data_IF_019911154363
#
_entry.id   IF_019911154363
#
_cell.length_a   1.000
_cell.length_b   1.000
_cell.length_c   1.000
_cell.angle_alpha   90.00
_cell.angle_beta   90.00
_cell.angle_gamma   90.00
#
_symmetry.space_group_name_H-M   'P 1'
#
loop_
_entity.id
_entity.type
_entity.pdbx_description
1 polymer ?
#
# COMPACT_ATOMS: atom_id res chain seq x y z
N UNK A 1 -5.43 -9.31 12.35
CA UNK A 1 -4.51 -7.98 11.59
C UNK A 1 -5.13 -7.99 9.93
N UNK A 2 -5.36 -7.81 9.42
CA UNK A 2 -5.45 -7.63 7.89
C UNK A 2 -3.74 -7.29 6.86
N UNK A 3 -3.20 -8.76 6.15
CA UNK A 3 -2.24 -8.52 5.09
C UNK A 3 -3.08 -7.94 3.98
N UNK A 4 -2.34 -7.03 3.37
CA UNK A 4 -2.53 -6.24 1.55
C UNK A 4 -1.57 -6.68 1.25
N UNK A 5 -1.50 -7.28 -0.05
CA UNK A 5 -0.80 -7.44 -1.02
C UNK A 5 -1.34 -6.96 -2.72
N UNK A 6 -0.17 -6.55 -3.21
CA UNK A 6 -0.22 -6.22 -4.55
C UNK A 6 0.84 -6.95 -5.77
N UNK A 7 1.19 -7.87 -6.31
CA UNK A 7 1.56 -8.56 -7.43
C UNK A 7 1.39 -8.21 -8.77
N UNK A 8 2.40 -8.61 -9.37
CA UNK A 8 2.32 -8.27 -11.03
C UNK A 8 3.34 -7.11 -11.03
N UNK A 9 3.50 -6.03 -10.06
CA UNK A 9 4.61 -4.55 -9.88
C UNK A 9 5.70 -4.75 -10.54
N UNK A 10 6.03 -4.00 -11.90
CA UNK A 10 7.43 -3.94 -12.42
C UNK A 10 7.76 -3.23 -11.52
N UNK A 11 9.23 -3.35 -11.44
CA UNK A 11 10.43 -2.74 -10.90
C UNK A 11 10.17 -1.32 -11.77
N UNK A 12 10.35 -1.42 -12.85
CA UNK A 12 10.89 -0.06 -13.90
C UNK A 12 9.46 -0.29 -14.88
N UNK A 13 8.54 0.85 -14.88
CA UNK A 13 7.75 0.71 -16.11
C UNK A 13 8.48 0.38 -17.56
N UNK A 14 7.41 0.08 -18.51
CA UNK A 14 8.01 0.46 -19.63
C UNK A 14 6.98 1.47 -20.74
N UNK A 15 7.30 2.30 -20.82
CA UNK A 15 6.30 3.11 -21.89
C UNK A 15 5.27 3.02 -22.50
N UNK A 16 3.92 2.81 -21.73
CA UNK A 16 2.69 2.33 -22.96
C UNK A 16 2.37 1.06 -22.62
N UNK A 17 3.24 0.41 -21.70
CA UNK A 17 2.80 -1.05 -21.32
C UNK A 17 1.99 -0.98 -20.21
N UNK A 18 1.38 -2.73 -20.54
CA UNK A 18 0.22 -2.84 -19.97
C UNK A 18 0.60 -3.78 -18.66
N UNK A 19 0.04 -3.60 -17.31
CA UNK A 19 0.90 -5.15 -16.42
C UNK A 19 -0.50 -5.30 -15.38
N UNK A 20 -0.76 -6.45 -15.64
CA UNK A 20 -1.98 -7.44 -14.84
C UNK A 20 -1.34 -7.35 -12.97
N UNK A 21 -2.34 -6.56 -12.62
CA UNK A 21 -2.10 -6.34 -11.01
C UNK A 21 -2.99 -7.31 -10.36
N UNK A 22 -2.37 -8.12 -9.32
CA UNK A 22 -3.45 -8.72 -8.43
C UNK A 22 -3.19 -8.42 -7.42
N UNK A 23 -4.58 -7.42 -7.17
CA UNK A 23 -4.93 -7.29 -5.44
C UNK A 23 -5.14 -7.82 -4.50
N UNK A 24 -4.86 -8.76 -3.40
CA UNK A 24 -5.07 -9.08 -2.05
C UNK A 24 -5.24 -9.02 -0.87
N UNK A 25 -6.52 -9.80 -0.10
CA UNK A 25 -6.27 -9.14 1.03
C UNK A 25 -6.50 -10.28 1.83
N UNK A 26 -5.95 -10.91 2.55
CA UNK A 26 -5.85 -12.21 3.76
C UNK A 26 -6.48 -11.58 5.42
N UNK A 27 -7.13 -12.38 5.74
CA UNK A 27 -7.26 -11.99 6.96
C UNK A 27 -7.70 -13.84 7.70
N UNK A 28 -6.79 -14.27 9.09
CA UNK A 28 -7.34 -15.12 9.54
C UNK A 28 -8.70 -15.84 9.80
N UNK A 29 -10.00 -15.06 9.72
CA UNK A 29 -11.48 -15.01 10.10
C UNK A 29 -12.08 -14.64 9.18
N UNK A 30 -11.96 -13.27 8.31
CA UNK A 30 -13.06 -12.97 7.41
C UNK A 30 -12.15 -13.02 6.18
N UNK A 31 -13.64 -13.28 5.31
CA UNK A 31 -13.02 -13.28 3.84
C UNK A 31 -13.76 -12.31 3.01
N UNK A 32 -14.43 -11.21 3.40
CA UNK A 32 -15.19 -10.69 2.51
C UNK A 32 -14.29 -8.78 3.36
N UNK A 33 -13.98 -8.58 2.12
CA UNK A 33 -13.54 -6.99 2.04
C UNK A 33 -13.61 -5.82 0.40
N UNK A 34 -12.83 -5.16 0.64
CA UNK A 34 -12.50 -3.98 -0.31
C UNK A 34 -11.39 -2.93 -0.41
N UNK A 35 -10.86 -2.71 -1.93
CA UNK A 35 -10.19 -2.06 -1.83
C UNK A 35 -10.00 -0.76 -2.58
N UNK A 36 -9.26 0.05 -2.54
CA UNK A 36 -9.07 1.13 -3.46
C UNK A 36 -7.77 1.67 -4.01
N UNK A 37 -7.23 1.44 -5.32
CA UNK A 37 -5.74 2.09 -5.22
C UNK A 37 -5.93 3.41 -6.75
N UNK A 38 -4.92 4.11 -6.48
CA UNK A 38 -4.34 5.38 -7.21
C UNK A 38 -2.96 4.91 -7.73
N UNK A 39 -2.52 5.71 -8.60
CA UNK A 39 -1.35 6.23 -9.49
C UNK A 39 -1.50 7.98 -8.91
N UNK A 40 -0.46 8.37 -8.92
CA UNK A 40 0.28 9.49 -9.12
C UNK A 40 0.77 10.49 -10.24
N UNK A 41 0.61 9.13 -11.28
CA UNK A 41 1.46 9.62 -12.30
C UNK A 41 -0.02 9.99 -13.44
N UNK A 42 1.27 9.82 -14.54
CA UNK A 42 -0.01 9.76 -15.81
C UNK A 42 -0.11 8.03 -16.16
N UNK A 43 -0.33 7.43 -15.68
CA UNK A 43 -0.66 6.09 -15.88
C UNK A 43 -2.29 5.86 -15.86
N UNK A 44 -2.68 4.87 -16.52
CA UNK A 44 -4.25 4.77 -16.34
C UNK A 44 -4.36 3.25 -15.55
N UNK A 45 -5.59 2.76 -15.52
CA UNK A 45 -5.90 1.70 -14.87
C UNK A 45 -7.49 1.64 -15.31
N UNK A 46 -7.48 0.05 -15.67
CA UNK A 46 -8.83 -0.53 -16.06
C UNK A 46 -9.23 -1.32 -15.39
N UNK A 47 -10.49 -1.07 -14.54
CA UNK A 47 -11.04 -2.08 -13.82
C UNK A 47 -11.49 -3.61 -14.89
N UNK A 48 -11.13 -4.77 -13.68
CA UNK A 48 -10.81 -5.77 -13.79
C UNK A 48 -12.66 -6.27 -13.31
N UNK A 49 -13.33 -7.95 -13.23
CA UNK A 49 -14.03 -8.16 -13.02
C UNK A 49 -14.44 -7.97 -11.35
N UNK A 50 -15.51 -7.74 -10.73
CA UNK A 50 -15.59 -6.86 -9.16
C UNK A 50 -14.97 -5.75 -8.97
N UNK A 51 -14.64 -5.04 -10.25
CA UNK A 51 -13.53 -3.24 -9.71
C UNK A 51 -14.59 -2.70 -10.75
N UNK A 52 -14.27 -1.41 -9.85
CA UNK A 52 -14.97 -0.14 -10.93
C UNK A 52 -14.05 1.09 -10.82
N UNK A 53 -14.49 2.53 -11.91
CA UNK A 53 -13.70 3.69 -11.60
C UNK A 53 -14.27 4.43 -10.04
N UNK A 54 -13.66 4.90 -9.82
CA UNK A 54 -14.14 6.01 -8.73
C UNK A 54 -14.58 7.43 -9.52
N UNK A 55 -15.60 7.54 -8.91
CA UNK A 55 -15.93 9.41 -9.76
C UNK A 55 -15.11 10.22 -8.80
N UNK A 56 -14.75 11.07 -9.84
CA UNK A 56 -14.10 12.28 -9.41
C UNK A 56 -12.82 11.93 -8.41
N UNK A 57 -12.19 10.70 -8.64
CA UNK A 57 -11.12 10.80 -8.32
C UNK A 57 -9.38 10.52 -8.86
N UNK A 58 -9.51 11.26 -9.99
CA UNK A 58 -8.64 11.58 -10.89
C UNK A 58 -7.89 10.03 -11.57
N UNK A 59 -8.97 9.19 -11.85
CA UNK A 59 -8.44 7.56 -12.45
C UNK A 59 -8.51 6.34 -11.87
N UNK A 60 -8.67 6.74 -9.87
CA UNK A 60 -8.43 5.92 -8.72
C UNK A 60 -9.75 4.75 -9.38
N UNK A 61 -9.15 3.95 -9.06
CA UNK A 61 -10.41 2.27 -9.24
C UNK A 61 -10.56 1.64 -7.38
N UNK A 62 -11.50 1.07 -7.53
CA UNK A 62 -12.25 0.07 -6.56
C UNK A 62 -12.81 -0.69 -6.59
N UNK A 63 -13.36 -1.64 -5.71
CA UNK A 63 -14.00 -2.93 -5.52
C UNK A 63 -15.79 -2.40 -6.00
N UNK A 64 -15.91 -3.03 -6.96
CA UNK A 64 -17.25 -2.90 -6.71
C UNK A 64 -18.06 -3.95 -6.23
N UNK A 65 -17.90 -5.66 -6.20
CA UNK A 65 -18.42 -6.22 -5.50
C UNK A 65 -17.32 -6.74 -4.16
N UNK A 66 -17.95 -7.06 -2.86
CA UNK A 66 -17.04 -7.37 -1.91
C UNK A 66 -16.36 -8.61 -2.57
N UNK A 67 -14.83 -8.70 -1.80
CA UNK A 67 -14.44 -10.09 -2.57
C UNK A 67 -12.80 -9.85 -1.29
N UNK A 68 -12.19 -11.11 -1.78
CA UNK A 68 -10.61 -11.01 -1.56
C UNK A 68 -9.41 -10.72 -2.41
N UNK A 69 -9.87 -11.04 -3.27
CA UNK A 69 -8.83 -10.96 -4.71
C UNK A 69 -9.39 -10.23 -5.83
N UNK A 70 -8.78 -9.44 -6.48
CA UNK A 70 -9.45 -8.66 -7.73
C UNK A 70 -8.17 -8.55 -8.62
N UNK A 71 -8.20 -8.29 -9.81
CA UNK A 71 -7.76 -8.72 -10.81
C UNK A 71 -7.50 -7.43 -11.55
N UNK A 72 -6.63 -6.70 -11.82
CA UNK A 72 -6.77 -5.06 -12.61
C UNK A 72 -5.70 -4.67 -13.59
N UNK A 73 -5.73 -3.55 -14.68
CA UNK A 73 -4.53 -3.68 -15.47
C UNK A 73 -4.19 -2.50 -15.17
N UNK A 74 -3.00 -2.03 -15.30
CA UNK A 74 -2.26 -0.59 -14.91
C UNK A 74 -1.61 -0.61 -16.11
N UNK A 75 -1.96 0.16 -17.13
CA UNK A 75 -1.08 0.89 -18.45
C UNK A 75 -0.22 2.06 -18.12
N UNK A 76 0.91 2.24 -18.28
CA UNK A 76 2.43 2.70 -17.68
C UNK A 76 2.14 3.92 -18.48
N UNK A 77 2.63 4.83 -18.45
CA UNK A 77 2.44 6.42 -19.02
C UNK A 77 2.95 6.20 -20.38
N UNK A 78 2.57 6.90 -21.19
CA UNK A 78 2.61 6.62 -22.58
C UNK A 78 4.15 7.63 -23.33
N UNK A 79 4.85 8.29 -22.16
CA UNK A 79 6.24 8.65 -22.34
C UNK A 79 6.75 8.73 -21.05
N UNK A 80 8.06 8.70 -20.78
CA UNK A 80 8.93 8.80 -19.46
C UNK A 80 8.14 10.11 -19.01
N UNK A 81 7.71 10.06 -17.94
CA UNK A 81 7.41 11.19 -16.81
C UNK A 81 7.71 11.15 -15.46
N UNK A 82 8.95 10.13 -15.30
CA UNK A 82 9.24 10.29 -14.00
C UNK A 82 9.00 8.59 -13.54
N UNK A 83 9.00 8.82 -11.92
CA UNK A 83 8.33 7.51 -11.09
C UNK A 83 6.61 7.46 -10.87
N UNK A 84 6.13 6.57 -10.91
CA UNK A 84 5.08 6.72 -10.84
C UNK A 84 5.06 6.08 -9.23
N UNK A 85 4.28 6.88 -8.48
CA UNK A 85 4.17 6.65 -7.15
C UNK A 85 2.46 6.03 -6.99
N UNK A 86 2.52 5.09 -6.21
CA UNK A 86 1.01 4.79 -6.28
C UNK A 86 0.79 4.58 -4.42
N UNK A 87 -1.18 4.62 -4.33
CA UNK A 87 -1.05 4.30 -2.91
C UNK A 87 -2.05 3.26 -3.03
N UNK A 88 -2.84 2.10 -2.17
CA UNK A 88 -3.61 0.86 -2.31
C UNK A 88 -3.89 0.83 -0.70
N UNK A 89 -5.58 0.85 -0.63
CA UNK A 89 -6.19 0.67 0.57
C UNK A 89 -6.75 -0.55 0.29
N UNK A 90 -6.89 -1.61 1.80
CA UNK A 90 -7.28 -2.25 1.84
C UNK A 90 -8.27 -2.28 3.26
N UNK A 91 -9.53 -2.93 3.06
CA UNK A 91 -10.41 -3.20 4.25
C UNK A 91 -10.73 -4.06 4.14
N UNK A 92 -11.05 -5.69 5.29
CA UNK A 92 -11.75 -6.34 5.44
C UNK A 92 -12.78 -6.49 6.47
N UNK A 93 -13.63 -6.56 6.31
CA UNK A 93 -15.25 -6.37 7.07
C UNK A 93 -15.79 -7.99 8.05
N UNK A 94 -16.26 -8.04 9.23
CA UNK A 94 -16.65 -8.89 9.98
C UNK A 94 -18.42 -9.39 9.30
N UNK A 95 -18.42 -8.25 8.46
CA UNK A 95 -19.86 -8.54 8.32
C UNK A 95 -21.55 -8.03 8.83
N UNK A 96 -20.90 -7.43 10.07
CA UNK A 96 -21.86 -6.84 10.92
C UNK A 96 -22.72 -5.84 10.21
N UNK A 97 -22.22 -5.29 9.37
CA UNK A 97 -22.71 -4.29 8.44
C UNK A 97 -22.59 -2.59 9.08
N UNK A 98 -22.26 -2.39 10.01
CA UNK A 98 -21.54 -1.10 10.56
C UNK A 98 -20.35 -0.76 11.46
N UNK A 99 -19.74 0.06 10.64
CA UNK A 99 -18.09 -0.02 11.20
C UNK A 99 -17.88 -0.09 12.42
N UNK A 100 -17.24 -1.33 12.82
CA UNK A 100 -16.60 -1.46 14.35
C UNK A 100 -15.17 -2.13 14.28
N UNK A 101 -15.11 -2.66 15.60
CA UNK A 101 -13.92 -2.80 16.27
C UNK A 101 -13.36 -4.40 15.27
N UNK A 102 -14.28 -4.79 14.65
CA UNK A 102 -14.25 -6.10 13.45
C UNK A 102 -13.69 -5.69 12.35
N UNK A 103 -13.81 -4.41 11.73
CA UNK A 103 -13.21 -4.20 10.66
C UNK A 103 -11.83 -3.76 10.54
N UNK A 104 -11.11 -4.43 9.59
CA UNK A 104 -9.72 -4.14 9.83
C UNK A 104 -8.97 -3.34 7.99
N UNK A 105 -8.73 -2.52 8.34
CA UNK A 105 -8.20 -1.51 7.48
C UNK A 105 -6.49 -1.45 6.98
N UNK A 106 -5.64 -1.42 6.01
CA UNK A 106 -4.59 -1.55 5.61
C UNK A 106 -4.54 -0.30 4.36
N UNK A 107 -2.82 0.46 4.78
CA UNK A 107 -2.40 1.24 3.38
C UNK A 107 -1.17 0.71 2.86
N UNK A 108 -1.08 0.81 1.79
CA UNK A 108 0.21 0.05 0.88
C UNK A 108 0.94 1.35 0.22
N UNK A 109 2.02 2.25 0.14
CA UNK A 109 2.41 2.76 -0.73
C UNK A 109 3.59 2.23 -1.61
N UNK A 110 4.33 2.21 -3.00
CA UNK A 110 5.14 1.71 -3.27
C UNK A 110 5.29 2.88 -4.54
N UNK A 111 6.52 2.64 -5.14
CA UNK A 111 6.78 3.58 -6.17
C UNK A 111 7.83 2.33 -7.39
N UNK A 112 7.37 2.61 -8.96
CA UNK A 112 7.69 2.34 -10.18
C UNK A 112 8.45 2.50 -10.58
N UNK A 113 9.93 2.87 -10.84
CA UNK A 113 10.55 3.11 -11.14
C UNK A 113 10.20 3.90 -12.96
N UNK A 114 10.71 5.09 -13.21
CA UNK A 114 11.03 5.48 -14.92
C UNK A 114 11.80 4.52 -15.28
N UNK A 115 11.84 4.62 -16.82
CA UNK A 115 12.72 3.66 -17.72
C UNK A 115 14.51 4.47 -17.55
N UNK A 116 14.14 5.70 -17.72
CA UNK A 116 15.64 6.30 -17.50
C UNK A 116 16.67 6.28 -16.30
N UNK A 117 15.43 5.64 -15.11
CA UNK A 117 16.18 5.10 -13.92
C UNK A 117 16.34 3.73 -13.86
N UNK A 118 16.22 3.07 -14.79
CA UNK A 118 16.34 1.79 -14.77
C UNK A 118 18.14 1.44 -15.52
N UNK A 119 18.90 0.77 -14.37
CA UNK A 119 19.95 0.38 -14.29
C UNK A 119 19.96 -0.42 -15.82
N UNK A 120 21.64 -0.90 -16.56
CA UNK A 120 21.32 -1.90 -17.60
C UNK A 120 20.78 -3.57 -17.09
N UNK A 121 21.24 -3.65 -15.50
CA UNK A 121 21.07 -4.68 -14.84
C UNK A 121 19.52 -4.86 -14.22
N UNK A 122 18.64 -3.83 -14.37
CA UNK A 122 17.49 -3.63 -13.63
C UNK A 122 16.33 -5.14 -14.15
N UNK A 123 16.28 -5.80 -13.06
CA UNK A 123 15.36 -7.21 -13.20
C UNK A 123 14.06 -6.75 -13.66
N UNK A 124 13.96 -7.32 -14.63
CA UNK A 124 12.78 -7.32 -15.72
C UNK A 124 11.47 -8.38 -15.22
N UNK A 125 12.16 -8.76 -13.83
CA UNK A 125 10.65 -9.65 -12.71
C UNK A 125 9.62 -8.75 -12.20
N UNK A 126 8.51 -9.18 -12.20
CA UNK A 126 7.52 -8.54 -11.71
C UNK A 126 7.70 -8.93 -10.20
N UNK A 127 7.19 -8.21 -9.50
CA UNK A 127 7.92 -8.38 -7.51
C UNK A 127 6.18 -8.68 -7.30
N UNK A 128 5.96 -8.67 -6.18
CA UNK A 128 4.75 -8.73 -4.64
C UNK A 128 5.24 -7.91 -3.91
N UNK A 129 4.11 -6.98 -3.41
CA UNK A 129 4.69 -5.83 -2.33
C UNK A 129 3.11 -6.22 -1.57
N UNK A 130 4.09 -5.90 -0.29
CA UNK A 130 2.83 -6.77 0.63
C UNK A 130 2.98 -6.07 2.05
N UNK A 131 2.21 -5.87 2.32
CA UNK A 131 1.83 -5.01 4.01
C UNK A 131 1.22 -5.61 5.23
N UNK A 132 1.65 -5.60 6.52
CA UNK A 132 0.66 -6.34 7.17
C UNK A 132 1.61 -7.45 8.14
N UNK A 133 1.39 -8.04 8.97
CA UNK A 133 2.15 -9.57 9.74
C UNK A 133 2.09 -10.37 8.74
N UNK A 134 2.80 -10.63 7.67
CA UNK A 134 2.50 -12.01 6.45
C UNK A 134 3.11 -13.04 7.03
N UNK A 135 4.12 -13.04 8.26
CA UNK A 135 4.62 -13.72 9.06
C UNK A 135 3.56 -14.48 9.68
N UNK A 136 2.96 -14.16 10.59
CA UNK A 136 1.52 -14.63 11.50
C UNK A 136 0.80 -15.60 10.21
N UNK A 137 0.46 -15.15 9.23
CA UNK A 137 -0.54 -16.05 8.52
C UNK A 137 0.33 -17.30 7.57
N UNK A 138 1.69 -17.08 7.23
CA UNK A 138 2.52 -17.91 6.02
C UNK A 138 3.95 -18.18 6.43
N UNK A 139 3.94 -18.16 8.09
CA UNK A 139 5.17 -18.20 8.41
C UNK A 139 5.09 -17.58 10.51
N UNK A 140 5.65 -18.12 10.70
CA UNK A 140 6.25 -17.38 12.31
C UNK A 140 7.74 -16.84 12.56
N UNK A 141 7.34 -15.80 12.62
CA UNK A 141 8.61 -14.82 13.43
C UNK A 141 9.20 -15.44 14.05
N UNK A 142 10.47 -15.10 13.85
CA UNK A 142 11.04 -15.64 15.00
C UNK A 142 11.11 -14.78 16.53
N UNK A 143 10.90 -15.32 17.93
CA UNK A 143 11.02 -14.88 18.84
C UNK A 143 11.62 -13.23 18.69
N UNK A 144 13.22 -13.40 18.49
CA UNK A 144 13.95 -12.54 18.31
C UNK A 144 13.73 -11.42 17.17
N UNK A 145 13.01 -11.92 16.03
CA UNK A 145 12.51 -11.02 15.20
C UNK A 145 11.24 -9.93 15.57
N UNK A 146 10.64 -10.77 15.93
CA UNK A 146 9.08 -9.73 16.79
C UNK A 146 9.41 -8.87 17.98
N UNK A 147 10.50 -9.19 18.87
CA UNK A 147 11.27 -8.14 19.74
C UNK A 147 11.97 -7.06 19.10
N UNK A 148 12.68 -7.32 18.30
CA UNK A 148 13.50 -6.81 17.57
C UNK A 148 12.34 -5.32 16.71
N UNK A 149 11.45 -5.90 16.08
CA UNK A 149 10.12 -5.04 15.79
C UNK A 149 9.56 -3.89 16.22
N UNK A 150 8.99 -4.37 17.65
CA UNK A 150 8.69 -3.90 18.90
C UNK A 150 9.54 -2.95 19.44
N UNK A 151 11.53 -3.30 19.62
CA UNK A 151 11.89 -2.52 19.99
C UNK A 151 12.32 -1.07 19.22
N UNK A 152 12.08 -1.57 17.60
CA UNK A 152 11.90 -0.59 16.54
C UNK A 152 10.58 0.54 16.96
N UNK A 153 9.42 -0.03 16.86
CA UNK A 153 8.51 1.05 17.05
C UNK A 153 8.42 1.59 18.03
N UNK A 154 8.97 1.45 18.95
CA UNK A 154 9.19 1.82 20.61
C UNK A 154 10.02 3.07 20.36
N UNK A 155 11.30 2.48 19.85
CA UNK A 155 12.31 3.68 19.64
C UNK A 155 11.56 4.30 18.75
N UNK A 156 11.19 4.49 17.67
CA UNK A 156 10.54 5.50 16.65
C UNK A 156 9.31 6.74 17.04
N UNK A 157 8.54 5.52 18.35
CA UNK A 157 7.38 6.40 18.64
C UNK A 157 8.29 7.14 20.16
N UNK A 158 9.16 6.86 20.55
CA UNK A 158 9.73 7.44 21.47
C UNK A 158 10.79 9.09 20.96
N UNK A 159 11.13 8.69 19.64
CA UNK A 159 11.95 9.80 18.67
C UNK A 159 11.09 10.78 18.04
N UNK A 160 9.38 10.55 18.27
CA UNK A 160 8.33 11.52 18.16
C UNK A 160 8.44 11.97 18.61
N UNK A 161 7.63 11.46 20.34
CA UNK A 161 7.48 12.33 21.36
C UNK A 161 8.63 13.33 22.08
N UNK A 162 10.13 12.36 21.73
CA UNK A 162 10.73 13.61 22.10
C UNK A 162 11.38 15.17 21.39
N UNK A 163 10.90 14.95 19.89
CA UNK A 163 11.02 15.58 19.05
C UNK A 163 9.76 16.48 19.35
N UNK A 164 8.40 16.34 19.74
CA UNK A 164 7.07 17.38 20.14
C UNK A 164 7.66 18.21 21.25
N UNK A 165 8.15 17.58 22.06
CA UNK A 165 8.81 18.02 23.66
C UNK A 165 9.73 19.06 23.33
N UNK A 166 10.58 18.84 22.47
CA UNK A 166 11.60 19.28 22.63
C UNK A 166 11.93 20.97 21.72
N UNK A 167 10.48 21.01 20.60
CA UNK A 167 10.17 22.15 20.09
C UNK A 167 8.92 22.76 20.94
N UNK A 168 8.06 22.56 21.76
CA UNK A 168 7.46 22.98 22.46
C UNK A 168 8.11 23.69 23.57
N UNK A 169 8.86 23.01 24.32
CA UNK A 169 9.98 23.88 25.30
C UNK A 169 10.66 25.01 24.54
N UNK A 170 10.95 24.58 23.26
CA UNK A 170 11.85 25.86 22.73
C UNK A 170 11.07 26.80 22.64
N UNK A 171 9.69 26.53 21.96
CA UNK A 171 8.43 27.60 21.14
C UNK A 171 8.03 28.70 22.87
N UNK A 172 7.81 28.00 23.98
CA UNK A 172 7.66 28.47 25.39
C UNK A 172 8.88 29.42 25.89
N UNK A 173 10.07 29.33 25.35
CA UNK A 173 11.43 29.58 25.53
C UNK A 173 11.58 30.86 24.89
N UNK A 174 11.27 31.25 23.57
CA UNK A 174 11.46 32.04 22.58
C UNK A 174 10.28 32.90 23.33
N UNK A 175 8.93 32.87 23.38
CA UNK A 175 8.29 33.55 23.94
C UNK A 175 8.11 34.21 25.25
N UNK A 176 9.13 33.52 26.41
CA UNK A 176 9.35 34.46 27.36
C UNK A 176 10.66 35.25 27.51
N UNK A 177 11.81 35.70 26.53
CA UNK A 177 12.16 36.15 26.52
C UNK A 177 12.04 37.90 25.23
#
# INVERSE_FOLDING_TARGET
EVILSITGVPRTYETGAEYNLTISLAHPTYVAGGYMIWDYGDGNFTPGDGSKYVPNSGGGISHDNVGNDWVIVWKAPESDTGDVHFSLAGNIVDGSGAPDAGDHWTLLSFTVSAPETATPDADPTLRTISVGDYDSLFGQKSPEEIEAERQADIASGYLEQGNLYFWTTLSILIVAA
#
